data_IF_547310930123
#
_entry.id   IF_547310930123
#
_cell.length_a   1.000
_cell.length_b   1.000
_cell.length_c   1.000
_cell.angle_alpha   90.00
_cell.angle_beta   90.00
_cell.angle_gamma   90.00
#
_symmetry.space_group_name_H-M   'P 1'
#
loop_
_entity.id
_entity.type
_entity.pdbx_description
1 polymer ?
#
# COMPACT_ATOMS: atom_id res chain seq x y z
N UNK A 1 -11.98 -9.80 16.33
CA UNK A 1 -10.82 -9.80 15.44
C UNK A 1 -9.66 -9.74 16.49
N UNK A 2 -8.73 -10.08 16.89
CA UNK A 2 -7.39 -10.04 17.54
C UNK A 2 -6.64 -9.67 16.97
N UNK A 3 -5.47 -8.29 17.64
CA UNK A 3 -5.01 -7.69 16.95
C UNK A 3 -3.86 -8.30 15.81
N UNK A 4 -3.44 -9.58 16.80
CA UNK A 4 -2.55 -10.44 15.94
C UNK A 4 -3.33 -10.99 14.57
N UNK A 5 -4.50 -11.26 14.51
CA UNK A 5 -4.93 -11.71 13.15
C UNK A 5 -5.06 -10.37 12.24
N UNK A 6 -5.04 -9.31 12.29
CA UNK A 6 -4.93 -8.24 11.13
C UNK A 6 -3.77 -8.17 10.47
N UNK A 7 -4.08 -8.28 8.94
CA UNK A 7 -3.23 -8.54 8.05
C UNK A 7 -2.83 -6.80 7.27
N UNK A 8 -1.76 -6.72 7.60
CA UNK A 8 -1.35 -5.35 6.64
C UNK A 8 -0.68 -5.34 5.74
N UNK A 9 -1.21 -4.86 4.01
CA UNK A 9 -0.50 -4.63 3.29
C UNK A 9 0.44 -3.37 2.88
N UNK A 10 1.58 -3.41 2.99
CA UNK A 10 2.19 -2.30 2.92
C UNK A 10 2.73 -2.39 1.51
N UNK A 11 2.56 -1.64 0.69
CA UNK A 11 2.86 -1.56 -0.63
C UNK A 11 3.63 -0.36 -0.47
N UNK A 12 5.10 -0.84 -1.78
CA UNK A 12 6.44 -0.74 -1.69
C UNK A 12 6.49 -0.48 -3.37
N UNK A 13 7.30 1.01 -4.09
CA UNK A 13 7.60 0.92 -5.19
C UNK A 13 9.00 1.15 -5.35
N UNK A 14 9.62 1.76 -6.18
CA UNK A 14 11.04 2.27 -6.70
C UNK A 14 10.74 3.69 -6.38
N UNK A 15 11.91 4.29 -5.39
CA UNK A 15 11.71 5.61 -4.93
C UNK A 15 10.93 5.89 -3.42
N UNK A 16 10.27 5.30 -2.86
CA UNK A 16 9.65 4.99 -1.46
C UNK A 16 10.85 4.48 -0.80
N UNK A 17 10.87 5.73 0.06
CA UNK A 17 11.70 5.46 1.40
C UNK A 17 11.09 5.40 2.90
N UNK A 18 10.02 5.61 2.65
CA UNK A 18 9.37 5.55 4.08
C UNK A 18 8.78 4.15 4.48
N UNK A 19 9.05 3.17 3.96
CA UNK A 19 8.21 1.77 3.92
C UNK A 19 8.95 1.03 5.91
N UNK A 20 10.44 1.01 5.96
CA UNK A 20 10.68 0.15 7.29
C UNK A 20 10.10 1.55 8.08
N UNK A 21 9.98 2.31 8.78
CA UNK A 21 9.63 2.71 9.78
C UNK A 21 7.90 2.72 9.59
N UNK A 22 7.37 2.49 8.80
CA UNK A 22 5.67 2.67 8.57
C UNK A 22 6.00 1.17 8.69
N UNK A 23 6.40 0.02 8.55
CA UNK A 23 6.27 -1.46 9.08
C UNK A 23 6.71 -1.36 10.39
N UNK A 24 7.37 -0.55 10.84
CA UNK A 24 7.66 -0.48 12.51
C UNK A 24 6.90 0.15 12.90
N UNK A 25 5.71 1.03 12.85
CA UNK A 25 5.00 1.55 13.49
C UNK A 25 3.52 0.63 13.69
N UNK A 26 3.55 -0.07 12.95
CA UNK A 26 2.08 -1.10 12.81
C UNK A 26 2.52 -1.88 13.51
N UNK A 27 3.54 -2.99 13.54
CA UNK A 27 4.32 -3.76 13.93
C UNK A 27 4.14 -3.66 15.68
N UNK A 28 4.63 -2.10 15.43
CA UNK A 28 4.25 -2.10 17.21
C UNK A 28 3.28 -1.96 18.06
N UNK A 29 2.10 -2.04 17.24
CA UNK A 29 0.45 -2.46 17.32
C UNK A 29 0.16 -3.74 17.79
N UNK A 30 1.07 -4.60 16.65
CA UNK A 30 0.61 -5.78 17.78
C UNK A 30 -0.23 -6.68 16.15
N UNK A 31 -0.13 -5.79 15.11
CA UNK A 31 -0.54 -6.76 13.93
C UNK A 31 0.72 -6.98 12.85
N UNK A 32 -0.20 -8.17 11.88
CA UNK A 32 1.00 -8.71 10.96
C UNK A 32 1.18 -7.36 9.94
N UNK A 33 2.33 -7.56 9.05
CA UNK A 33 2.79 -6.09 8.17
C UNK A 33 3.25 -7.02 6.94
N UNK A 34 3.02 -7.06 5.88
CA UNK A 34 3.25 -7.79 4.91
C UNK A 34 4.04 -6.91 3.99
N UNK A 35 5.37 -6.41 4.20
CA UNK A 35 5.98 -5.20 2.75
C UNK A 35 5.83 -6.31 1.70
N UNK A 36 5.66 -5.21 0.66
CA UNK A 36 5.79 -6.10 -0.60
C UNK A 36 5.65 -5.16 -1.49
N UNK A 37 6.62 -5.66 -2.58
CA UNK A 37 6.73 -4.71 -3.87
C UNK A 37 5.38 -4.58 -4.54
N UNK A 38 5.33 -3.42 -5.03
CA UNK A 38 3.81 -3.15 -6.00
C UNK A 38 3.80 -4.52 -7.31
N UNK A 39 4.83 -3.74 -7.88
CA UNK A 39 4.74 -5.59 -9.06
C UNK A 39 4.55 -7.03 -8.70
N UNK A 40 4.79 -7.73 -7.36
CA UNK A 40 4.24 -8.81 -6.89
C UNK A 40 2.76 -8.32 -6.88
N UNK A 41 2.38 -7.72 -6.48
CA UNK A 41 0.88 -6.91 -6.12
C UNK A 41 0.37 -7.12 -7.30
N UNK A 42 0.93 -6.85 -8.85
CA UNK A 42 0.45 -6.56 -9.45
C UNK A 42 0.14 -7.88 -10.42
N UNK A 43 0.63 -8.98 -9.91
CA UNK A 43 0.57 -10.02 -10.77
C UNK A 43 -0.09 -11.16 -10.00
N UNK A 44 0.11 -10.41 -8.39
CA UNK A 44 -0.74 -11.83 -7.74
C UNK A 44 -1.95 -11.49 -7.45
N UNK A 45 -2.71 -10.18 -7.74
CA UNK A 45 -3.45 -9.69 -7.11
C UNK A 45 -4.95 -10.32 -5.92
N UNK A 46 -3.84 -10.34 -4.90
CA UNK A 46 -4.54 -11.35 -3.26
C UNK A 46 -4.85 -9.92 -2.67
N UNK A 47 -5.03 -9.19 -2.81
CA UNK A 47 -5.33 -7.47 -1.91
C UNK A 47 -6.84 -7.86 -0.99
N UNK A 48 -7.45 -9.10 -1.12
CA UNK A 48 -8.57 -10.08 -0.52
C UNK A 48 -7.87 -10.42 0.36
N UNK A 49 -6.45 -10.86 0.56
CA UNK A 49 -6.21 -11.35 1.93
C UNK A 49 -5.81 -10.73 2.95
N UNK A 50 -6.29 -9.39 3.12
CA UNK A 50 -5.86 -8.41 3.39
C UNK A 50 -6.80 -7.38 4.18
N UNK A 51 -6.53 -6.95 5.49
CA UNK A 51 -7.49 -6.27 6.08
C UNK A 51 -6.92 -4.69 6.07
N UNK A 52 -6.19 -4.24 5.46
CA UNK A 52 -5.49 -2.79 5.57
C UNK A 52 -4.67 -2.70 4.67
N UNK A 53 -4.60 -1.39 3.50
CA UNK A 53 -3.79 -1.34 2.83
C UNK A 53 -3.26 0.25 3.45
N UNK A 54 -1.62 0.03 2.89
CA UNK A 54 -1.30 0.89 3.38
C UNK A 54 -0.35 1.35 2.13
N UNK A 55 0.28 2.74 1.54
CA UNK A 55 0.96 3.54 0.86
C UNK A 55 1.60 4.28 1.80
N UNK A 56 2.88 4.29 1.90
CA UNK A 56 3.84 4.74 2.35
C UNK A 56 4.23 5.93 1.64
N UNK A 57 5.04 7.14 2.64
CA UNK A 57 6.11 8.25 1.98
C UNK A 57 7.12 7.59 1.03
N UNK A 58 7.84 9.00 0.20
CA UNK A 58 8.90 8.44 -0.47
C UNK A 58 9.15 9.62 -1.58
N UNK A 59 9.74 9.13 -2.41
CA UNK A 59 9.47 9.65 -4.01
C UNK A 59 9.06 8.60 -5.27
N UNK A 60 7.91 8.13 -5.09
CA UNK A 60 7.63 7.02 -6.10
C UNK A 60 8.21 7.46 -7.17
N UNK A 61 8.87 6.54 -7.94
CA UNK A 61 9.34 6.68 -9.34
C UNK A 61 10.10 8.28 -9.59
N UNK A 62 10.80 8.41 -8.56
CA UNK A 62 11.85 10.02 -8.06
C UNK A 62 10.59 11.34 -8.53
N UNK A 63 9.14 10.88 -8.12
CA UNK A 63 8.29 11.72 -8.98
C UNK A 63 8.64 12.98 -9.87
N UNK A 64 8.98 12.32 -10.50
CA UNK A 64 10.00 12.86 -12.82
C UNK A 64 8.90 13.37 -13.03
N UNK A 65 7.12 12.79 -12.90
CA UNK A 65 6.81 13.46 -13.68
C UNK A 65 5.44 14.61 -12.55
N UNK A 66 5.16 14.01 -11.45
CA UNK A 66 4.21 14.67 -10.46
C UNK A 66 4.51 13.83 -9.05
N UNK A 67 4.39 14.13 -8.48
CA UNK A 67 4.69 13.40 -6.91
C UNK A 67 3.51 11.92 -7.05
N UNK A 68 3.39 10.96 -7.23
CA UNK A 68 2.72 9.83 -6.49
C UNK A 68 2.03 9.52 -8.19
N UNK A 69 2.49 10.46 -9.34
CA UNK A 69 1.40 10.12 -9.98
C UNK A 69 1.45 9.15 -11.41
N UNK A 70 2.94 8.64 -11.28
CA UNK A 70 3.14 7.49 -12.27
C UNK A 70 2.64 6.03 -11.59
N UNK A 71 2.96 6.55 -10.05
CA UNK A 71 2.64 4.60 -9.71
C UNK A 71 1.10 4.56 -9.29
N UNK A 72 0.32 5.83 -8.62
CA UNK A 72 -1.59 6.21 -9.16
C UNK A 72 -1.58 5.18 -10.34
N UNK A 73 -1.03 5.48 -11.69
CA UNK A 73 -1.36 5.28 -12.82
C UNK A 73 -1.32 3.80 -13.15
N UNK A 74 -0.07 3.38 -12.62
CA UNK A 74 -0.36 2.30 -12.34
C UNK A 74 -1.04 1.01 -11.57
N UNK A 75 -1.47 1.70 -10.49
CA UNK A 75 -2.34 1.45 -9.99
C UNK A 75 -3.45 1.00 -10.31
N UNK A 76 -4.28 1.64 -10.77
CA UNK A 76 -5.41 2.11 -11.41
C UNK A 76 -5.32 1.19 -12.40
N UNK A 77 -4.17 1.23 -13.22
CA UNK A 77 -4.66 0.58 -14.65
C UNK A 77 -3.88 -1.17 -13.99
N UNK A 78 -3.36 -1.39 -13.26
CA UNK A 78 -3.23 -2.81 -13.20
C UNK A 78 -3.93 -3.63 -11.93
N UNK A 79 -4.35 -3.07 -11.32
CA UNK A 79 -5.28 -3.26 -10.26
C UNK A 79 -6.61 -2.41 -9.57
N UNK A 80 -6.58 -1.38 -10.10
CA UNK A 80 -7.93 -0.83 -10.35
C UNK A 80 -9.26 -1.19 -9.65
N UNK A 81 -9.64 -2.35 -10.27
CA UNK A 81 -10.73 -3.35 -9.55
C UNK A 81 -10.76 -3.53 -8.12
N UNK A 82 -9.23 -4.00 -8.12
CA UNK A 82 -9.33 -4.45 -7.08
C UNK A 82 -8.99 -3.73 -5.66
N UNK A 83 -8.73 -2.43 -6.09
CA UNK A 83 -8.96 -1.46 -4.82
C UNK A 83 -9.89 -0.82 -5.00
N UNK A 84 -10.96 -0.93 -5.91
CA UNK A 84 -12.51 -0.51 -6.19
C UNK A 84 -12.91 -1.61 -4.66
N UNK A 85 -13.00 -2.81 -5.10
CA UNK A 85 -13.51 -3.89 -4.40
C UNK A 85 -13.03 -3.74 -2.60
N UNK A 86 -11.84 -3.65 -2.59
CA UNK A 86 -11.26 -3.07 -1.12
C UNK A 86 -12.09 -2.24 -0.71
N UNK A 87 -12.10 -1.06 -1.29
CA UNK A 87 -12.91 0.18 -0.35
C UNK A 87 -14.56 -0.39 -0.13
N UNK A 88 -15.05 -0.94 -0.96
CA UNK A 88 -16.81 -1.19 -1.14
C UNK A 88 -17.04 -2.39 -0.32
N UNK A 89 -15.82 -3.09 0.24
CA UNK A 89 -15.80 -3.33 1.47
C UNK A 89 -15.90 -2.87 2.94
N UNK A 90 -15.30 -1.76 2.36
CA UNK A 90 -15.09 -0.36 4.24
C UNK A 90 -13.69 -0.99 4.72
N UNK A 91 -13.18 -2.25 4.00
CA UNK A 91 -11.24 -1.86 4.51
C UNK A 91 -10.58 -0.59 4.41
N UNK A 92 -10.13 -0.23 5.46
CA UNK A 92 -9.33 1.03 5.87
C UNK A 92 -7.81 0.61 4.89
N UNK A 93 -7.70 2.37 3.77
CA UNK A 93 -6.89 2.41 3.47
C UNK A 93 -6.12 3.64 3.70
N UNK A 94 -4.72 3.75 3.71
CA UNK A 94 -3.95 4.52 4.27
C UNK A 94 -2.94 4.94 3.65
N UNK A 95 -2.91 6.38 3.17
CA UNK A 95 -1.51 7.12 1.97
C UNK A 95 -0.91 7.57 3.14
N UNK A 96 0.29 7.84 2.92
CA UNK A 96 1.30 8.83 3.90
C UNK A 96 2.28 9.59 2.89
N UNK A 97 2.06 10.98 3.18
CA UNK A 97 3.02 11.87 2.39
C UNK A 97 2.77 11.21 0.73
N UNK A 98 3.64 10.74 -0.03
CA UNK A 98 3.76 10.42 -1.42
C UNK A 98 2.26 9.56 -1.57
N UNK A 99 2.01 8.61 -0.38
CA UNK A 99 1.24 7.37 -0.77
C UNK A 99 -0.29 8.46 -0.48
N UNK A 100 -0.44 9.62 -0.25
CA UNK A 100 -1.52 10.59 -0.22
C UNK A 100 -1.94 11.19 -1.07
N UNK A 101 -0.65 11.32 -2.27
CA UNK A 101 -0.36 12.15 -3.35
C UNK A 101 -0.31 11.37 -4.63
N UNK A 102 -0.91 10.05 -4.25
CA UNK A 102 -1.45 9.19 -5.68
C UNK A 102 -2.88 9.37 -5.99
#
# INVERSE_FOLDING_TARGET
MRREDIRVLLMRAPGTNCDTETVRAFRDQGVQVHLVHTQRVFRERNLEDYDVLVFPGGFSYGDYVRSGAIWAKECEYRIGRELEAFVDEGKPVIGICNGFQQ
#
